data_IF_775295854121
#
_entry.id   IF_775295854121
#
_cell.length_a   1.000
_cell.length_b   1.000
_cell.length_c   1.000
_cell.angle_alpha   90.00
_cell.angle_beta   90.00
_cell.angle_gamma   90.00
#
_symmetry.space_group_name_H-M   'P 1'
#
loop_
_entity.id
_entity.type
_entity.pdbx_description
1 polymer ?
#
# COMPACT_ATOMS: atom_id res chain seq x y z
N UNK A 1 5.06 -33.26 40.36
CA UNK A 1 4.55 -33.61 38.98
C UNK A 1 3.94 -33.21 38.36
N UNK A 2 4.34 -31.89 37.34
CA UNK A 2 3.19 -31.12 36.26
C UNK A 2 3.19 -32.10 35.37
N UNK A 3 1.30 -32.47 35.25
CA UNK A 3 0.94 -32.88 34.19
C UNK A 3 1.78 -32.34 32.77
N UNK A 4 2.40 -33.22 32.07
CA UNK A 4 2.58 -32.53 30.33
C UNK A 4 1.43 -32.07 29.43
N UNK A 5 1.67 -30.62 29.33
CA UNK A 5 0.65 -30.11 28.65
C UNK A 5 0.38 -31.26 27.55
N UNK A 6 -0.64 -31.52 27.19
CA UNK A 6 -1.37 -31.70 25.83
C UNK A 6 -0.36 -31.00 24.76
N UNK A 7 0.05 -31.69 23.32
CA UNK A 7 0.66 -30.81 22.09
C UNK A 7 -0.55 -30.56 21.71
N UNK A 8 -0.10 -30.19 20.65
CA UNK A 8 -1.51 -29.05 19.63
C UNK A 8 -2.01 -30.34 19.01
N UNK A 9 -3.27 -30.32 19.20
CA UNK A 9 -4.15 -31.34 18.62
C UNK A 9 -4.21 -30.66 17.12
N UNK A 10 -4.38 -31.70 15.82
CA UNK A 10 -4.12 -30.75 14.63
C UNK A 10 -5.94 -30.36 14.43
N UNK A 11 -6.24 -29.44 13.72
CA UNK A 11 -7.28 -28.93 13.58
C UNK A 11 -8.56 -29.67 12.75
N UNK A 12 -7.99 -30.96 11.58
CA UNK A 12 -8.75 -32.02 11.18
C UNK A 12 -8.45 -33.06 11.46
N UNK A 13 -8.31 -33.09 12.91
CA UNK A 13 -8.03 -34.48 13.57
C UNK A 13 -9.02 -34.80 13.53
N UNK A 14 -9.35 -36.37 12.91
CA UNK A 14 -10.81 -37.04 12.93
C UNK A 14 -11.58 -36.77 11.63
N UNK A 15 -10.82 -35.72 10.89
CA UNK A 15 -11.31 -36.12 9.50
C UNK A 15 -10.44 -36.59 8.21
N UNK A 16 -11.59 -37.39 7.54
CA UNK A 16 -10.37 -38.74 6.21
C UNK A 16 -9.88 -37.48 5.17
N UNK A 17 -8.79 -37.86 5.03
CA UNK A 17 -8.11 -36.46 4.16
C UNK A 17 -8.59 -36.96 2.60
N UNK A 18 -9.24 -35.64 1.72
CA UNK A 18 -10.20 -35.94 0.93
C UNK A 18 -9.06 -35.62 -0.58
N UNK A 19 -9.13 -36.10 -1.46
CA UNK A 19 -8.49 -36.07 -2.65
C UNK A 19 -9.00 -34.88 -3.38
N UNK A 20 -8.38 -34.36 -4.65
CA UNK A 20 -8.84 -34.03 -5.69
C UNK A 20 -10.22 -34.69 -6.43
N UNK A 21 -9.46 -35.86 -6.63
CA UNK A 21 -10.37 -37.07 -7.43
C UNK A 21 -12.12 -37.04 -7.07
N UNK A 22 -11.54 -36.94 -5.36
CA UNK A 22 -12.91 -37.42 -4.47
C UNK A 22 -13.75 -35.59 -4.62
N UNK A 23 -13.23 -34.81 -4.49
CA UNK A 23 -13.60 -33.42 -4.64
C UNK A 23 -14.47 -33.64 -6.08
N UNK A 24 -13.66 -33.39 -6.99
CA UNK A 24 -14.46 -33.54 -8.71
C UNK A 24 -15.40 -34.54 -8.74
N UNK A 25 -15.55 -35.68 -8.39
CA UNK A 25 -16.21 -36.38 -8.47
C UNK A 25 -18.24 -36.20 -7.37
N UNK A 26 -17.45 -35.79 -6.48
CA UNK A 26 -19.14 -34.86 -5.81
C UNK A 26 -18.99 -33.34 -6.56
N UNK A 27 -18.53 -32.87 -6.64
CA UNK A 27 -18.91 -31.60 -7.62
C UNK A 27 -19.26 -32.07 -8.90
N UNK A 28 -19.12 -32.56 -9.25
CA UNK A 28 -19.87 -33.05 -11.31
C UNK A 28 -20.87 -34.01 -11.01
N UNK A 29 -21.26 -34.44 -9.55
CA UNK A 29 -22.59 -35.05 -9.07
C UNK A 29 -23.57 -34.22 -8.99
N UNK A 30 -23.30 -32.80 -8.57
CA UNK A 30 -24.39 -31.39 -8.68
C UNK A 30 -24.08 -30.57 -9.81
N UNK A 31 -23.38 -30.76 -10.71
CA UNK A 31 -23.35 -30.21 -11.70
C UNK A 31 -23.98 -30.29 -13.16
N UNK A 32 -25.34 -31.46 -13.18
CA UNK A 32 -26.13 -31.96 -14.08
C UNK A 32 -25.68 -31.59 -15.47
N UNK A 33 -24.43 -32.84 -15.39
CA UNK A 33 -23.58 -33.06 -16.70
C UNK A 33 -23.10 -31.78 -17.32
N UNK A 34 -22.63 -30.80 -16.58
CA UNK A 34 -21.22 -30.03 -16.65
C UNK A 34 -20.32 -31.20 -15.83
N UNK A 35 -18.79 -30.31 -16.36
CA UNK A 35 -17.48 -30.80 -16.05
C UNK A 35 -16.68 -29.56 -14.87
N UNK A 36 -15.83 -30.11 -13.63
CA UNK A 36 -15.74 -28.81 -12.67
C UNK A 36 -14.82 -27.74 -14.10
N UNK A 37 -14.00 -28.50 -15.11
CA UNK A 37 -13.56 -27.19 -15.91
C UNK A 37 -14.75 -26.07 -16.65
N UNK A 38 -16.00 -26.75 -16.99
CA UNK A 38 -16.91 -25.69 -17.09
C UNK A 38 -17.26 -24.73 -16.03
N UNK A 39 -16.73 -24.61 -15.02
CA UNK A 39 -16.78 -23.46 -13.63
C UNK A 39 -15.33 -22.73 -13.53
N UNK A 40 -14.50 -22.93 -14.51
CA UNK A 40 -13.46 -22.32 -14.86
C UNK A 40 -13.23 -20.67 -15.61
N UNK A 41 -12.83 -20.07 -14.53
CA UNK A 41 -13.29 -18.38 -15.17
C UNK A 41 -12.41 -18.00 -16.37
N UNK A 42 -11.85 -17.13 -16.70
CA UNK A 42 -10.88 -16.04 -17.46
C UNK A 42 -11.31 -14.73 -17.21
N UNK A 43 -10.15 -14.27 -16.59
CA UNK A 43 -10.18 -13.09 -16.81
C UNK A 43 -9.84 -12.19 -17.97
N UNK A 44 -9.96 -10.77 -17.96
CA UNK A 44 -9.95 -9.77 -18.72
C UNK A 44 -8.53 -9.91 -19.95
N UNK A 45 -7.29 -10.74 -18.84
CA UNK A 45 -6.07 -10.44 -19.87
C UNK A 45 -5.86 -12.36 -20.06
N UNK A 46 -7.10 -13.26 -19.95
CA UNK A 46 -7.01 -14.39 -20.58
C UNK A 46 -6.51 -15.29 -19.59
N UNK A 47 -6.37 -14.75 -18.48
CA UNK A 47 -5.77 -16.24 -17.67
C UNK A 47 -6.91 -16.58 -16.58
N UNK A 48 -6.88 -18.02 -17.10
CA UNK A 48 -7.30 -19.47 -16.33
C UNK A 48 -7.40 -19.48 -15.18
N UNK A 49 -8.62 -18.95 -14.49
CA UNK A 49 -8.83 -19.76 -13.14
C UNK A 49 -9.51 -20.61 -12.62
N UNK A 50 -8.92 -21.75 -12.44
CA UNK A 50 -9.52 -22.94 -12.04
C UNK A 50 -10.36 -22.69 -10.78
N UNK A 51 -11.78 -23.48 -10.30
CA UNK A 51 -12.52 -23.25 -9.20
C UNK A 51 -11.99 -23.81 -8.32
N UNK A 52 -11.14 -24.83 -7.84
CA UNK A 52 -9.95 -24.79 -6.76
C UNK A 52 -8.70 -25.30 -7.47
N UNK A 53 -8.10 -24.74 -6.35
CA UNK A 53 -6.46 -24.88 -6.24
C UNK A 53 -6.33 -25.90 -4.60
N UNK A 54 -5.25 -26.88 -5.09
CA UNK A 54 -4.78 -27.77 -3.78
C UNK A 54 -3.09 -27.76 -3.75
N UNK A 55 -2.45 -27.84 -3.24
CA UNK A 55 -1.48 -28.17 -2.53
C UNK A 55 -0.65 -28.48 -4.21
N UNK A 56 -0.69 -29.59 -4.68
CA UNK A 56 -0.55 -29.91 -6.08
C UNK A 56 -0.55 -28.85 -6.79
N UNK A 57 -0.96 -27.55 -7.26
CA UNK A 57 -1.42 -26.58 -8.02
C UNK A 57 0.05 -25.65 -7.66
N UNK A 58 0.12 -25.36 -6.43
CA UNK A 58 1.39 -24.59 -5.98
C UNK A 58 2.85 -24.35 -6.20
N UNK A 59 3.58 -23.66 -5.91
CA UNK A 59 5.18 -23.62 -6.15
C UNK A 59 5.33 -23.59 -4.59
N UNK A 60 5.87 -24.12 -4.21
CA UNK A 60 6.80 -23.69 -2.24
C UNK A 60 6.70 -22.72 -2.37
N UNK A 61 6.40 -21.32 -1.38
CA UNK A 61 5.94 -19.89 -1.75
C UNK A 61 7.49 -20.13 -0.25
N UNK A 62 8.45 -21.00 0.03
CA UNK A 62 9.66 -20.34 0.60
C UNK A 62 9.18 -19.76 2.40
N UNK A 63 10.13 -19.64 2.68
CA UNK A 63 10.12 -18.98 4.24
C UNK A 63 9.93 -17.54 4.15
N UNK A 64 9.08 -16.72 4.95
CA UNK A 64 9.38 -14.88 5.06
C UNK A 64 10.44 -14.75 5.60
N UNK A 65 10.94 -13.68 4.73
CA UNK A 65 12.79 -13.40 4.87
C UNK A 65 13.72 -14.12 4.16
N UNK A 66 13.17 -15.05 3.42
CA UNK A 66 14.21 -15.73 3.03
C UNK A 66 14.35 -15.72 1.03
N UNK A 67 15.35 -15.41 0.54
CA UNK A 67 15.40 -15.33 -1.06
C UNK A 67 14.50 -16.38 -1.81
N UNK A 68 13.91 -15.97 -2.89
CA UNK A 68 13.52 -15.07 -3.51
C UNK A 68 12.06 -14.27 -2.66
N UNK A 69 12.00 -13.74 -1.68
CA UNK A 69 11.04 -13.08 -0.86
C UNK A 69 9.50 -13.18 -1.31
N UNK A 70 9.20 -14.40 -1.78
CA UNK A 70 7.75 -14.18 -2.28
C UNK A 70 6.89 -14.14 -1.02
N UNK A 71 7.33 -14.14 -0.07
CA UNK A 71 6.91 -13.79 1.57
C UNK A 71 6.85 -12.88 2.23
N UNK A 72 7.59 -11.70 1.45
CA UNK A 72 7.98 -10.69 1.89
C UNK A 72 9.26 -10.61 2.58
N UNK A 73 10.36 -9.43 2.83
CA UNK A 73 11.26 -8.86 3.12
C UNK A 73 11.87 -9.21 4.25
N UNK A 74 11.05 -9.58 5.68
CA UNK A 74 11.36 -10.03 6.93
C UNK A 74 10.42 -10.97 7.13
N UNK A 75 11.57 -12.00 8.28
CA UNK A 75 10.81 -12.87 8.74
C UNK A 75 9.26 -12.65 9.67
N UNK A 76 9.83 -11.20 10.45
CA UNK A 76 8.67 -10.87 11.01
C UNK A 76 7.19 -10.63 10.32
N UNK A 77 7.27 -10.43 8.98
CA UNK A 77 6.85 -9.36 7.92
C UNK A 77 7.18 -8.08 8.33
N UNK A 78 6.01 -7.33 7.23
CA UNK A 78 6.51 -5.53 7.08
C UNK A 78 5.31 -5.11 8.28
N UNK A 79 4.29 -5.39 9.36
CA UNK A 79 3.32 -4.82 9.68
C UNK A 79 3.45 -5.56 11.19
N UNK A 80 4.45 -5.37 12.12
CA UNK A 80 4.53 -6.34 12.99
C UNK A 80 3.86 -6.11 14.33
N UNK A 81 3.40 -4.69 14.00
CA UNK A 81 2.26 -3.90 15.28
C UNK A 81 1.22 -3.79 14.86
N UNK A 82 0.71 -4.52 13.57
CA UNK A 82 -0.61 -4.58 13.02
C UNK A 82 -0.39 -3.65 11.94
N UNK A 83 -1.38 -3.41 10.93
CA UNK A 83 -1.81 -2.68 10.27
C UNK A 83 -2.06 -1.24 10.27
N UNK A 84 -1.82 -0.29 9.41
CA UNK A 84 -2.42 1.18 9.84
C UNK A 84 -3.93 1.22 9.34
N UNK A 85 -4.47 1.94 9.88
CA UNK A 85 -5.95 2.39 9.85
C UNK A 85 -6.27 3.45 9.21
N UNK A 86 -6.13 4.02 8.20
CA UNK A 86 -6.02 5.51 7.26
C UNK A 86 -6.93 6.05 7.23
N UNK A 87 -7.29 7.07 7.41
CA UNK A 87 -8.33 7.91 7.16
C UNK A 87 -8.31 8.64 6.13
N UNK A 88 -9.20 8.87 5.13
CA UNK A 88 -9.16 9.86 3.79
C UNK A 88 -9.71 10.92 4.25
N UNK A 89 -9.08 12.11 4.35
CA UNK A 89 -9.49 13.22 4.45
C UNK A 89 -9.30 14.16 3.20
N UNK A 90 -10.87 14.63 3.09
CA UNK A 90 -11.12 15.32 1.94
C UNK A 90 -12.05 16.86 1.85
N UNK A 91 -12.11 16.92 3.16
CA UNK A 91 -13.33 18.07 3.54
C UNK A 91 -12.49 19.46 3.28
N UNK A 92 -13.29 20.13 2.66
CA UNK A 92 -13.24 21.70 2.44
C UNK A 92 -12.80 22.48 3.46
N UNK A 93 -11.69 22.85 3.35
CA UNK A 93 -10.76 23.75 4.44
C UNK A 93 -10.38 23.39 5.66
N UNK A 94 -9.29 23.94 5.72
CA UNK A 94 -8.21 23.62 6.61
C UNK A 94 -9.01 23.48 8.63
N UNK A 95 -9.98 24.24 8.70
CA UNK A 95 -10.51 23.49 10.13
C UNK A 95 -11.46 22.51 10.59
N UNK A 96 -12.81 22.33 8.57
CA UNK A 96 -13.09 21.04 9.18
C UNK A 96 -11.91 20.00 8.87
N UNK A 97 -11.13 20.23 7.97
CA UNK A 97 -9.98 18.85 7.57
C UNK A 97 -9.65 18.42 9.34
N UNK A 98 -9.16 19.86 10.00
CA UNK A 98 -9.16 19.47 11.08
C UNK A 98 -9.46 18.36 12.30
N UNK A 99 -10.83 19.06 12.61
CA UNK A 99 -11.85 18.07 13.23
C UNK A 99 -12.42 17.09 12.57
N UNK A 100 -12.26 16.88 11.17
CA UNK A 100 -12.07 15.10 10.63
C UNK A 100 -10.83 14.35 11.05
N UNK A 101 -9.89 15.04 10.89
CA UNK A 101 -8.77 14.08 11.44
C UNK A 101 -8.70 13.90 12.86
N UNK A 102 -8.84 14.95 13.42
CA UNK A 102 -8.96 14.66 15.58
C UNK A 102 -10.38 13.76 15.89
N UNK A 103 -11.84 13.73 15.19
CA UNK A 103 -12.53 12.53 15.19
C UNK A 103 -12.33 11.34 14.61
N UNK A 104 -11.33 11.31 13.60
CA UNK A 104 -11.07 10.16 13.33
C UNK A 104 -9.78 9.42 13.82
N UNK A 105 -8.89 9.79 14.38
CA UNK A 105 -8.11 9.33 15.09
C UNK A 105 -8.60 9.08 16.81
N UNK A 106 -9.32 9.54 16.98
CA UNK A 106 -10.29 9.42 18.54
C UNK A 106 -10.87 8.16 18.05
N UNK A 107 -11.86 7.95 17.10
CA UNK A 107 -12.35 6.77 16.96
C UNK A 107 -11.85 5.52 16.24
N UNK A 108 -10.34 5.74 16.28
CA UNK A 108 -8.87 4.26 16.21
C UNK A 108 -8.26 4.46 15.21
N UNK A 109 -8.18 5.09 14.10
CA UNK A 109 -7.74 5.37 13.22
C UNK A 109 -6.54 6.05 13.69
N UNK A 110 -4.72 5.33 12.69
CA UNK A 110 -3.87 5.25 13.70
C UNK A 110 -2.60 6.12 12.63
N UNK A 111 -3.36 6.48 11.29
CA UNK A 111 -2.96 7.65 10.46
C UNK A 111 -3.86 8.03 9.54
N UNK A 112 -3.39 9.00 9.36
CA UNK A 112 -4.09 10.15 7.93
C UNK A 112 -3.75 10.22 6.57
N UNK A 113 -4.67 10.19 5.66
CA UNK A 113 -3.82 11.00 4.12
C UNK A 113 -4.76 12.03 3.79
N UNK A 114 -4.25 12.90 3.97
CA UNK A 114 -4.60 14.29 3.59
C UNK A 114 -4.61 14.82 1.99
N UNK A 115 -5.69 14.57 1.61
CA UNK A 115 -5.79 15.38 0.04
C UNK A 115 -5.94 16.78 -0.11
N UNK A 116 -4.29 17.12 -0.31
CA UNK A 116 -4.32 18.73 -0.19
C UNK A 116 -4.86 19.71 -1.00
N UNK A 117 -5.32 18.95 -2.41
CA UNK A 117 -6.30 19.65 -3.17
C UNK A 117 -7.52 19.69 -2.70
N UNK A 118 -8.01 18.59 -2.38
CA UNK A 118 -9.96 18.60 -1.65
C UNK A 118 -9.65 19.18 -0.81
N UNK A 119 -8.96 19.14 -0.02
CA UNK A 119 -9.00 20.80 1.82
C UNK A 119 -8.99 22.00 0.80
N UNK A 120 -8.04 22.22 0.40
CA UNK A 120 -7.70 23.31 -0.36
C UNK A 120 -6.13 23.81 0.62
N UNK A 121 -5.30 23.09 0.69
CA UNK A 121 -3.79 23.82 1.47
C UNK A 121 -3.24 24.50 0.73
N UNK A 122 -3.19 25.76 0.86
CA UNK A 122 -2.74 26.64 -0.13
C UNK A 122 -1.27 27.88 0.79
N UNK A 123 -1.01 26.90 1.87
CA UNK A 123 0.30 27.25 2.52
C UNK A 123 0.43 26.73 3.79
N UNK A 124 1.42 26.80 4.09
CA UNK A 124 2.18 26.05 5.31
C UNK A 124 1.19 26.34 6.87
N UNK A 125 0.64 27.02 6.70
CA UNK A 125 -0.34 28.03 7.91
C UNK A 125 -1.44 26.61 7.55
N UNK A 126 -1.98 26.84 6.58
CA UNK A 126 -3.23 26.10 6.48
C UNK A 126 -2.65 24.60 6.76
N UNK A 127 -1.58 23.98 6.39
CA UNK A 127 -1.48 22.50 7.03
C UNK A 127 -0.97 22.51 8.13
N UNK A 128 -0.63 23.84 8.87
CA UNK A 128 -0.57 23.58 10.47
C UNK A 128 -2.10 23.63 11.09
N UNK A 129 -2.97 24.61 10.44
CA UNK A 129 -4.39 23.82 10.99
C UNK A 129 -5.04 22.99 10.72
N UNK A 130 -4.93 22.17 9.61
CA UNK A 130 -5.31 20.93 9.68
C UNK A 130 -4.81 19.26 10.79
N UNK A 131 -3.19 20.19 10.73
CA UNK A 131 -2.33 19.11 11.96
C UNK A 131 -2.30 19.71 13.26
N UNK A 132 -3.46 21.08 13.85
CA UNK A 132 -3.54 21.16 14.86
C UNK A 132 -4.19 20.39 15.53
N UNK A 133 -3.49 19.96 16.75
CA UNK A 133 -3.81 19.14 18.29
C UNK A 133 -3.43 17.73 18.02
N UNK A 134 -2.78 17.30 16.44
CA UNK A 134 -2.00 16.01 16.30
C UNK A 134 -1.06 15.80 16.98
N UNK A 135 -0.70 14.34 17.35
CA UNK A 135 0.61 13.92 18.20
C UNK A 135 1.13 13.22 17.15
N UNK A 136 2.09 14.24 15.97
CA UNK A 136 3.01 14.13 15.13
C UNK A 136 3.79 13.50 15.62
N UNK A 137 4.60 13.00 16.63
CA UNK A 137 5.03 11.72 17.36
C UNK A 137 4.67 10.33 17.42
N UNK A 138 3.34 10.47 17.48
CA UNK A 138 2.56 8.92 17.48
C UNK A 138 1.70 8.63 16.18
N UNK A 139 1.29 9.57 15.30
CA UNK A 139 0.30 9.90 13.62
C UNK A 139 0.95 9.26 13.06
N UNK A 140 1.00 8.53 11.69
CA UNK A 140 1.36 8.63 10.50
C UNK A 140 0.55 9.94 9.57
N UNK A 141 1.54 10.65 9.30
CA UNK A 141 0.73 11.30 8.50
C UNK A 141 1.08 11.24 6.61
N UNK A 142 0.09 11.21 6.18
CA UNK A 142 0.42 10.55 4.56
C UNK A 142 -0.43 11.93 3.64
N UNK A 143 0.23 12.12 2.74
CA UNK A 143 -0.28 13.27 1.67
C UNK A 143 -0.74 12.39 0.40
N UNK A 144 -1.91 12.70 -0.63
CA UNK A 144 -2.65 11.87 -1.04
C UNK A 144 -1.99 12.43 -2.74
N UNK A 145 -1.06 11.76 -3.41
CA UNK A 145 -0.33 12.12 -4.63
C UNK A 145 -1.67 12.93 -5.31
N UNK A 146 -1.07 14.75 -6.21
CA UNK A 146 -1.82 15.47 -7.04
C UNK A 146 -0.73 16.21 -6.91
N UNK A 147 -1.38 17.70 -8.00
CA UNK A 147 -0.35 18.96 -8.67
C UNK A 147 0.32 19.67 -7.44
N UNK A 148 -0.34 19.62 -6.24
CA UNK A 148 -0.36 20.31 -5.14
C UNK A 148 0.82 19.87 -4.14
N UNK A 149 1.01 18.39 -4.50
CA UNK A 149 2.08 17.92 -3.62
C UNK A 149 3.16 17.59 -3.33
N UNK A 150 4.00 18.06 -4.26
CA UNK A 150 5.53 18.65 -4.26
C UNK A 150 5.50 19.45 -3.36
N UNK A 151 4.72 21.23 -3.30
CA UNK A 151 4.82 22.13 -2.14
C UNK A 151 4.73 21.73 -0.75
N UNK A 152 3.25 20.72 -0.29
CA UNK A 152 2.71 20.57 0.33
C UNK A 152 3.64 19.26 1.30
N UNK A 153 4.34 18.79 0.66
CA UNK A 153 5.23 17.60 1.10
C UNK A 153 6.31 18.67 1.94
N UNK A 154 7.04 19.29 1.24
CA UNK A 154 7.98 20.68 1.21
C UNK A 154 7.43 21.07 3.08
N UNK A 155 6.24 21.46 2.92
CA UNK A 155 6.18 22.28 4.24
C UNK A 155 5.26 21.54 5.19
N UNK A 156 5.27 19.30 5.18
CA UNK A 156 4.84 18.96 6.08
C UNK A 156 6.39 18.50 6.08
N UNK A 157 7.35 18.33 5.75
CA UNK A 157 9.00 18.25 6.46
C UNK A 157 9.40 19.35 7.44
N UNK A 158 9.31 20.61 7.01
CA UNK A 158 9.16 21.83 7.60
C UNK A 158 8.24 21.41 9.35
N UNK A 159 7.40 21.04 8.81
CA UNK A 159 6.55 21.20 10.00
C UNK A 159 7.36 20.27 10.93
N UNK A 160 6.92 19.20 10.86
CA UNK A 160 8.01 18.06 11.33
C UNK A 160 9.18 18.70 12.25
N UNK A 161 10.10 19.66 10.97
CA UNK A 161 11.74 19.79 11.52
C UNK A 161 11.12 21.24 13.03
N UNK A 162 10.38 21.89 12.82
CA UNK A 162 9.50 22.99 13.74
C UNK A 162 8.66 22.57 14.96
N UNK A 163 8.33 21.24 14.69
CA UNK A 163 7.46 20.78 15.81
C UNK A 163 8.26 20.07 16.93
N UNK A 164 10.00 19.97 16.71
CA UNK A 164 10.59 19.64 17.62
C UNK A 164 10.47 17.58 17.52
N UNK A 165 9.69 17.08 16.80
CA UNK A 165 9.44 15.56 16.79
C UNK A 165 10.75 15.16 16.25
N UNK A 166 11.35 14.00 17.07
CA UNK A 166 12.82 13.25 16.89
C UNK A 166 12.71 12.73 15.93
N UNK A 167 13.81 13.10 14.40
CA UNK A 167 13.68 11.95 13.26
C UNK A 167 13.29 10.40 13.05
N UNK A 168 13.85 9.83 13.96
CA UNK A 168 13.25 8.48 14.29
C UNK A 168 11.53 8.08 14.71
N UNK A 169 11.29 9.47 14.98
CA UNK A 169 10.03 8.97 15.61
C UNK A 169 9.05 10.02 14.51
N UNK A 170 9.52 10.63 13.40
CA UNK A 170 8.67 10.67 11.76
C UNK A 170 7.90 9.90 11.25
N UNK A 171 6.82 10.02 11.57
CA UNK A 171 6.60 8.59 10.41
C UNK A 171 5.22 9.63 9.63
N UNK A 172 5.71 8.81 8.24
CA UNK A 172 4.32 9.45 7.13
C UNK A 172 4.79 8.91 5.90
N UNK A 173 3.70 10.00 4.39
CA UNK A 173 4.42 9.48 3.07
C UNK A 173 4.15 10.92 2.81
N UNK A 174 5.24 11.26 1.65
CA UNK A 174 5.13 12.51 1.26
C UNK A 174 4.09 12.71 -0.20
N UNK A 175 3.92 11.49 -0.70
CA UNK A 175 2.69 11.75 -1.71
C UNK A 175 3.28 11.58 -2.97
N UNK A 176 4.81 11.20 -3.49
CA UNK A 176 5.19 12.14 -4.46
C UNK A 176 5.53 10.96 -5.47
N UNK A 177 4.15 11.02 -6.80
CA UNK A 177 3.85 10.54 -7.98
C UNK A 177 3.54 11.48 -8.98
N UNK A 178 5.02 11.68 -9.58
CA UNK A 178 4.98 12.84 -11.22
C UNK A 178 4.27 11.95 -12.02
N UNK A 179 4.24 10.78 -11.83
CA UNK A 179 4.01 9.96 -13.14
C UNK A 179 2.72 9.34 -12.78
N UNK A 180 2.17 9.16 -11.95
CA UNK A 180 1.08 8.75 -11.39
C UNK A 180 -0.22 10.04 -11.55
N UNK A 181 0.21 10.77 -11.09
CA UNK A 181 -0.31 12.43 -11.65
C UNK A 181 -0.45 13.19 -12.91
N UNK A 182 0.40 12.65 -13.87
CA UNK A 182 0.50 13.26 -14.74
C UNK A 182 -0.28 11.97 -15.83
N UNK A 183 -0.70 10.80 -15.51
CA UNK A 183 -1.63 9.51 -15.82
C UNK A 183 -3.55 10.39 -15.29
N UNK A 184 -3.22 10.73 -14.11
CA UNK A 184 -4.68 11.25 -13.75
C UNK A 184 -4.82 12.87 -13.93
N UNK A 185 -3.96 13.32 -13.97
CA UNK A 185 -4.36 14.90 -14.26
C UNK A 185 -3.87 15.48 -16.11
N UNK A 186 -2.90 14.86 -16.57
CA UNK A 186 -2.02 14.94 -17.80
C UNK A 186 -1.20 15.58 -17.57
N UNK A 187 -0.53 15.87 -18.69
CA UNK A 187 0.97 16.75 -18.37
C UNK A 187 1.90 15.93 -18.63
N UNK A 188 3.22 16.39 -18.81
CA UNK A 188 4.82 15.40 -18.95
C UNK A 188 4.81 14.46 -17.91
N UNK A 189 5.31 13.30 -18.45
CA UNK A 189 5.52 12.21 -17.28
C UNK A 189 6.78 12.41 -16.93
N UNK A 190 7.29 13.68 -16.28
CA UNK A 190 8.36 13.87 -15.75
C UNK A 190 9.09 13.79 -14.25
N UNK A 191 10.10 13.30 -13.64
CA UNK A 191 10.87 13.34 -12.25
C UNK A 191 11.10 14.07 -12.30
N UNK A 192 10.87 15.30 -11.51
CA UNK A 192 11.62 16.56 -11.81
C UNK A 192 12.45 16.63 -10.28
N UNK A 193 13.39 17.83 -10.51
CA UNK A 193 14.34 17.83 -9.84
C UNK A 193 13.78 18.39 -8.19
N UNK A 194 12.43 19.29 -7.91
CA UNK A 194 12.46 19.41 -6.71
C UNK A 194 11.94 18.32 -6.27
N UNK A 195 11.04 16.94 -6.96
CA UNK A 195 10.92 15.59 -6.62
C UNK A 195 12.05 15.80 -5.45
N UNK A 196 12.95 14.99 -6.49
CA UNK A 196 14.42 14.42 -6.00
C UNK A 196 14.70 15.73 -4.96
N UNK A 197 14.45 16.46 -4.84
CA UNK A 197 15.41 17.10 -3.79
C UNK A 197 14.34 16.88 -2.71
N UNK A 198 13.22 16.63 -2.48
CA UNK A 198 12.72 16.16 -1.26
C UNK A 198 12.45 14.87 -0.92
N UNK A 199 12.71 13.30 -1.83
CA UNK A 199 13.14 12.70 -1.48
C UNK A 199 14.26 12.59 -0.98
N UNK A 200 15.72 13.33 -1.57
CA UNK A 200 16.75 13.65 -0.42
C UNK A 200 16.54 13.98 0.77
N UNK A 201 15.89 14.97 0.97
CA UNK A 201 15.32 16.04 2.41
C UNK A 201 14.74 14.51 3.33
N UNK A 202 13.76 13.74 2.76
CA UNK A 202 13.43 12.61 3.87
C UNK A 202 14.16 11.42 3.76
N UNK A 203 15.35 11.24 3.29
CA UNK A 203 16.27 9.70 3.26
C UNK A 203 16.35 9.91 4.84
N UNK A 204 17.05 10.68 5.13
CA UNK A 204 17.29 10.54 6.94
C UNK A 204 16.27 10.00 7.94
N UNK A 205 15.22 9.86 7.24
CA UNK A 205 14.32 9.61 8.14
C UNK A 205 13.30 8.27 8.05
N UNK A 206 13.43 7.62 9.06
CA UNK A 206 13.21 5.69 8.41
C UNK A 206 11.83 5.63 8.59
N UNK A 207 11.18 6.25 9.27
CA UNK A 207 9.68 5.93 9.30
C UNK A 207 8.88 7.21 7.99
N UNK A 208 9.63 7.60 7.05
CA UNK A 208 8.81 8.42 6.04
C UNK A 208 9.12 8.04 4.81
N UNK A 209 8.57 7.63 4.02
CA UNK A 209 8.08 7.01 2.43
C UNK A 209 8.54 8.35 1.27
N UNK A 210 9.00 8.76 0.46
CA UNK A 210 8.48 9.83 -0.15
C UNK A 210 7.62 9.74 -1.59
N UNK A 211 8.47 8.26 -2.25
CA UNK A 211 7.49 8.11 -3.77
C UNK A 211 6.68 7.64 -2.83
N UNK A 212 5.48 7.76 -3.67
CA UNK A 212 4.11 6.82 -3.85
C UNK A 212 4.26 6.79 -5.32
N UNK A 213 3.84 4.82 -5.80
CA UNK A 213 3.49 4.60 -6.58
C UNK A 213 1.87 3.93 -7.26
N UNK A 214 1.14 5.01 -6.97
CA UNK A 214 -0.55 4.91 -7.08
C UNK A 214 -0.93 4.23 -8.17
N UNK A 215 -1.30 2.90 -8.32
CA UNK A 215 -1.91 2.50 -9.47
C UNK A 215 -3.71 2.48 -9.52
N UNK A 216 -4.00 3.68 -8.98
CA UNK A 216 -5.49 4.11 -8.57
C UNK A 216 -5.59 4.72 -10.09
N UNK A 217 -5.42 5.66 -9.96
CA UNK A 217 -5.34 6.49 -12.06
C UNK A 217 -5.92 5.02 -13.04
N UNK A 218 -5.10 4.14 -13.36
CA UNK A 218 -4.77 2.64 -14.07
C UNK A 218 -6.35 2.14 -13.67
N UNK A 219 -6.56 1.86 -12.60
CA UNK A 219 -7.89 1.25 -12.12
C UNK A 219 -8.76 1.99 -12.48
N UNK A 220 -8.83 3.10 -11.73
CA UNK A 220 -10.21 4.16 -12.08
C UNK A 220 -10.30 4.45 -13.80
N UNK A 221 -9.28 4.09 -14.57
CA UNK A 221 -9.35 4.30 -16.16
C UNK A 221 -9.95 2.69 -16.48
N UNK A 222 -10.07 1.92 -15.88
CA UNK A 222 -10.16 0.38 -16.12
C UNK A 222 -9.57 -0.61 -16.76
N UNK A 223 -8.20 -0.67 -16.26
CA UNK A 223 -7.72 -1.58 -16.48
C UNK A 223 -7.30 -2.57 -15.61
N UNK A 224 -7.18 -4.08 -15.92
CA UNK A 224 -7.38 -5.15 -15.30
C UNK A 224 -5.88 -5.28 -14.41
N UNK A 225 -6.52 -6.17 -13.39
CA UNK A 225 -5.58 -6.17 -12.12
C UNK A 225 -3.77 -6.55 -12.68
N UNK A 226 -3.70 -7.39 -13.46
CA UNK A 226 -2.41 -7.72 -14.00
C UNK A 226 -1.84 -6.35 -15.18
N UNK A 227 -2.81 -5.54 -16.06
CA UNK A 227 -2.29 -4.22 -16.16
C UNK A 227 -2.22 -3.27 -14.89
N UNK A 228 -3.10 -3.31 -13.86
CA UNK A 228 -2.63 -1.99 -12.80
C UNK A 228 -1.30 -2.74 -12.23
N UNK A 229 -1.03 -4.04 -11.72
CA UNK A 229 0.19 -4.76 -11.65
C UNK A 229 1.65 -4.01 -12.31
N UNK A 230 1.05 -4.30 -13.50
CA UNK A 230 2.32 -4.17 -14.97
C UNK A 230 2.80 -2.49 -14.57
N UNK A 231 1.61 -1.61 -14.98
CA UNK A 231 1.71 -0.41 -14.34
C UNK A 231 2.63 0.16 -12.93
N UNK A 232 2.10 -0.48 -12.21
CA UNK A 232 2.87 -0.23 -10.57
C UNK A 232 4.18 -0.67 -10.57
N UNK A 233 4.41 -1.95 -11.53
CA UNK A 233 6.27 -2.30 -11.45
C UNK A 233 6.72 -1.48 -12.20
N UNK A 234 5.97 -0.79 -13.32
CA UNK A 234 6.73 0.04 -14.55
C UNK A 234 6.81 1.13 -13.78
N UNK A 235 6.42 1.95 -13.13
CA UNK A 235 6.15 3.14 -12.14
C UNK A 235 7.42 2.89 -11.30
N UNK A 236 7.35 2.22 -10.77
CA UNK A 236 8.20 1.88 -9.40
C UNK A 236 9.66 1.81 -9.94
N UNK A 237 10.28 0.84 -11.55
CA UNK A 237 11.43 0.86 -11.56
C UNK A 237 11.62 1.82 -12.33
N UNK A 238 10.41 2.96 -12.60
CA UNK A 238 11.16 3.88 -13.44
C UNK A 238 11.61 5.15 -12.59
N UNK A 239 10.84 4.97 -11.22
CA UNK A 239 11.15 5.99 -9.87
C UNK A 239 13.05 5.45 -9.52
N UNK A 240 12.83 3.97 -9.32
CA UNK A 240 14.14 3.04 -9.00
C UNK A 240 15.12 3.92 -9.84
N UNK A 241 15.28 3.73 -10.62
CA UNK A 241 16.57 4.22 -11.97
C UNK A 241 16.43 5.64 -11.95
N UNK A 242 15.91 6.63 -11.90
CA UNK A 242 15.90 8.12 -11.65
C UNK A 242 16.40 8.61 -10.48
N UNK A 243 16.33 7.50 -9.19
CA UNK A 243 16.87 7.38 -7.67
C UNK A 243 18.06 7.03 -7.87
N UNK A 244 18.96 6.14 -8.30
CA UNK A 244 19.97 5.69 -9.03
C UNK A 244 20.84 6.42 -9.82
N UNK A 245 20.10 7.15 -10.62
CA UNK A 245 21.25 8.20 -11.80
C UNK A 245 21.13 9.32 -10.45
N UNK A 246 20.25 9.57 -10.27
CA UNK A 246 21.05 10.98 -9.05
C UNK A 246 21.46 10.46 -7.35
N UNK A 247 22.51 9.60 -8.07
CA UNK A 247 23.19 8.83 -6.94
C UNK A 247 22.73 8.82 -5.29
N UNK A 248 21.37 8.40 -5.30
CA UNK A 248 21.10 7.60 -4.47
C UNK A 248 21.17 5.81 -4.54
N UNK A 249 22.15 5.49 -3.63
CA UNK A 249 21.91 3.84 -3.33
C UNK A 249 20.96 3.22 -3.61
N UNK A 250 20.86 2.28 -4.55
CA UNK A 250 18.98 1.19 -4.73
C UNK A 250 18.43 0.76 -3.67
N UNK A 251 19.08 0.37 -2.02
CA UNK A 251 18.56 0.07 -1.25
C UNK A 251 18.21 1.17 -0.15
N UNK A 252 19.03 2.88 -0.19
CA UNK A 252 18.10 3.41 0.37
C UNK A 252 17.06 4.34 -1.04
N UNK A 253 16.74 3.95 -2.36
CA UNK A 253 15.72 4.17 -3.11
C UNK A 253 14.52 3.19 -2.77
N UNK A 254 15.08 1.83 -2.52
CA UNK A 254 13.74 1.22 -2.58
C UNK A 254 13.39 1.36 -0.85
N UNK A 255 14.08 1.76 -0.16
CA UNK A 255 13.15 2.16 1.33
C UNK A 255 12.70 3.56 1.20
N UNK A 256 12.86 4.42 -0.04
CA UNK A 256 11.81 6.02 0.22
C UNK A 256 10.71 5.40 -0.83
N UNK A 257 10.11 4.33 -1.72
CA UNK A 257 9.09 3.54 -2.00
C UNK A 257 7.93 3.49 -1.10
N UNK A 258 6.68 3.64 -1.48
CA UNK A 258 5.38 2.89 -1.10
C UNK A 258 4.68 2.59 -2.59
N UNK A 259 3.62 1.60 -2.04
CA UNK A 259 3.09 1.16 -3.04
C UNK A 259 1.41 1.32 -3.22
N UNK A 260 0.93 2.15 -3.73
CA UNK A 260 -1.01 2.21 -3.27
C UNK A 260 -1.54 0.80 -4.13
N UNK A 261 -2.15 0.35 -3.75
CA UNK A 261 -3.03 -0.93 -5.00
C UNK A 261 -4.31 -0.48 -4.59
N UNK A 262 -5.72 -0.66 -5.61
CA UNK A 262 -6.74 -0.37 -5.24
C UNK A 262 -7.43 -1.34 -4.95
N UNK A 263 -8.43 -2.08 -4.39
CA UNK A 263 -8.68 -2.94 -3.92
C UNK A 263 -10.68 -2.85 -3.76
N UNK A 264 -11.39 -3.34 -4.89
CA UNK A 264 -12.81 -3.56 -4.78
C UNK A 264 -13.74 -4.53 -3.72
N UNK A 265 -14.88 -4.66 -4.19
CA UNK A 265 -15.76 -5.49 -3.74
C UNK A 265 -15.78 -6.73 -4.44
N UNK A 266 -15.05 -7.16 -5.52
CA UNK A 266 -14.66 -8.60 -5.99
C UNK A 266 -13.37 -8.82 -5.61
N UNK A 267 -13.53 -10.46 -4.69
CA UNK A 267 -12.72 -10.82 -4.26
C UNK A 267 -11.64 -11.51 -5.11
N UNK A 268 -12.07 -11.73 -6.22
CA UNK A 268 -11.53 -12.50 -7.42
C UNK A 268 -11.17 -11.93 -8.26
#
# INVERSE_FOLDING_TARGET
>A
MNPARPGPTPLVDGFEPASRADWTALAEAGLRGRTVDDLAMRTTDGIRIAPVYGPEDGQPAGLPGAAPFTRGATAAGATPDGWDVRALVVDEGPEEANRTVLDELQRGSTSVLLDPQAIGIAGPADLAAVLNGVYLDMTTVALAPGPATNEVAGWLLDLWEASGVAEAERRGHLGLDPLGVAARYGGPPTIDAAALDLVARARPLPGVRALEVDATPYADAGTSDAGQLASALSTGVTYLRALVDHGIGLSDALATLSVTLPADADQF
#
